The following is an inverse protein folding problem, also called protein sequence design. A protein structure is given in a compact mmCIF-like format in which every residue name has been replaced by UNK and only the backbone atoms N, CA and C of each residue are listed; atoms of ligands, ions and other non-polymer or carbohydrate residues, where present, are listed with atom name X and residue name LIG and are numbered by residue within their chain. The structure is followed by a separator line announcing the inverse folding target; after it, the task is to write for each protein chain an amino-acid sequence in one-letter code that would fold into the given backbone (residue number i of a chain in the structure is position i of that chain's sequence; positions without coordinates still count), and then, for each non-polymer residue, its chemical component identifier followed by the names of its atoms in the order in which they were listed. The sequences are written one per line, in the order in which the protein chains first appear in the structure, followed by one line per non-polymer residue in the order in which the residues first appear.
data_IF_994477283843
#
_entry.id   IF_994477283843
#
_cell.length_a   1.000
_cell.length_b   1.000
_cell.length_c   1.000
_cell.angle_alpha   90.00
_cell.angle_beta   90.00
_cell.angle_gamma   90.00
#
_symmetry.space_group_name_H-M   'P 1'
#
loop_
_entity.id
_entity.type
_entity.pdbx_description
1 polymer ?
#
# COMPACT_ATOMS: atom_id res chain seq x y z
N UNK A 1 4.88 -1.67 27.24
CA UNK A 1 3.84 -1.18 26.25
C UNK A 1 2.78 -2.45 26.12
N UNK A 2 1.80 -2.12 26.91
CA UNK A 2 0.78 -3.08 26.68
C UNK A 2 0.21 -3.77 25.42
N UNK A 3 -0.08 -2.37 25.07
CA UNK A 3 -1.00 -2.51 23.58
C UNK A 3 -0.58 -3.24 22.39
N UNK A 4 0.81 -3.65 22.40
CA UNK A 4 1.57 -4.30 21.16
C UNK A 4 1.63 -5.68 21.90
N UNK A 5 1.74 -6.23 22.87
CA UNK A 5 1.42 -7.61 23.80
C UNK A 5 0.12 -7.61 23.61
N UNK A 6 -0.84 -6.80 23.75
CA UNK A 6 -2.40 -7.47 23.68
C UNK A 6 -2.77 -7.32 21.84
N UNK A 7 -2.22 -6.61 21.33
CA UNK A 7 -2.38 -6.78 19.74
C UNK A 7 -1.82 -8.03 19.34
N UNK A 8 -0.77 -8.55 19.73
CA UNK A 8 -0.40 -9.66 19.00
C UNK A 8 -1.18 -11.03 19.66
N UNK A 9 -1.42 -10.79 20.50
CA UNK A 9 -2.81 -12.06 21.35
C UNK A 9 -3.97 -11.96 20.19
N UNK A 10 -4.30 -10.85 19.88
CA UNK A 10 -5.45 -10.94 18.66
C UNK A 10 -5.09 -11.28 17.81
N UNK A 11 -3.78 -11.13 16.97
CA UNK A 11 -3.51 -11.68 15.44
C UNK A 11 -3.50 -13.01 15.97
N UNK A 12 -3.09 -13.84 16.53
CA UNK A 12 -3.24 -15.14 16.77
C UNK A 12 -4.51 -15.59 16.72
N UNK A 13 -5.43 -14.86 17.10
CA UNK A 13 -6.79 -15.47 17.42
C UNK A 13 -7.37 -15.07 15.54
N UNK A 14 -6.62 -14.29 14.72
CA UNK A 14 -7.41 -14.03 13.49
C UNK A 14 -6.22 -14.35 13.07
N UNK A 15 -5.50 -15.65 12.72
CA UNK A 15 -4.51 -16.21 11.71
C UNK A 15 -5.28 -16.43 10.16
N UNK A 16 -6.50 -17.10 10.33
CA UNK A 16 -7.25 -17.09 9.49
C UNK A 16 -6.97 -16.21 8.32
N UNK A 17 -7.36 -14.87 8.88
CA UNK A 17 -7.32 -13.70 8.11
C UNK A 17 -6.01 -13.31 7.50
N UNK A 18 -5.14 -13.88 8.07
CA UNK A 18 -3.57 -13.28 7.70
C UNK A 18 -3.40 -14.43 6.48
N UNK A 19 -3.92 -15.63 6.17
CA UNK A 19 -3.13 -16.23 5.45
C UNK A 19 -3.99 -15.70 4.05
N UNK A 20 -5.63 -15.47 3.92
CA UNK A 20 -6.46 -15.12 2.96
C UNK A 20 -5.82 -13.82 2.40
N UNK A 21 -5.16 -12.82 3.77
CA UNK A 21 -4.28 -11.62 3.38
C UNK A 21 -3.11 -11.86 2.06
N UNK A 22 -2.82 -12.96 2.67
CA UNK A 22 -1.24 -13.16 2.47
C UNK A 22 -1.90 -13.86 0.77
N UNK A 23 -2.42 -14.75 0.71
CA UNK A 23 -2.74 -15.61 -0.86
C UNK A 23 -3.73 -14.05 -1.67
N UNK A 24 -4.07 -13.33 -1.06
CA UNK A 24 -4.45 -12.17 -1.54
C UNK A 24 -3.31 -11.51 -2.86
N UNK A 25 -3.04 -10.79 -1.34
CA UNK A 25 -0.88 -10.18 -1.95
C UNK A 25 -0.32 -11.17 -2.91
N UNK A 26 -0.49 -12.25 -2.77
CA UNK A 26 1.12 -13.31 -3.55
C UNK A 26 0.25 -13.11 -4.59
N UNK A 27 -1.80 -13.33 -5.13
CA UNK A 27 -2.46 -13.45 -6.03
C UNK A 27 -1.99 -11.97 -7.18
N UNK A 28 -1.98 -10.53 -6.55
CA UNK A 28 -1.69 -9.45 -6.78
C UNK A 28 -0.31 -9.50 -7.39
N UNK A 29 0.77 -9.71 -6.61
CA UNK A 29 2.17 -10.06 -7.13
C UNK A 29 2.35 -10.74 -8.52
N UNK A 30 2.19 -11.68 -8.10
CA UNK A 30 2.01 -13.34 -9.24
C UNK A 30 1.90 -11.76 -10.63
N UNK A 31 -0.03 -12.32 -10.38
CA UNK A 31 -0.73 -10.94 -11.65
C UNK A 31 0.61 -9.80 -11.68
N UNK A 32 0.91 -8.88 -11.38
CA UNK A 32 1.57 -8.06 -12.04
C UNK A 32 3.00 -8.10 -12.24
N UNK A 33 3.53 -8.94 -11.61
CA UNK A 33 4.71 -9.72 -12.23
C UNK A 33 4.42 -10.04 -13.61
N UNK A 34 3.56 -11.01 -14.15
CA UNK A 34 3.40 -11.12 -15.24
C UNK A 34 2.70 -10.42 -16.18
N UNK A 35 2.36 -9.01 -15.61
CA UNK A 35 2.26 -8.15 -16.67
C UNK A 35 2.84 -7.31 -17.10
N UNK A 36 3.95 -7.08 -15.80
CA UNK A 36 5.43 -6.56 -16.64
C UNK A 36 6.34 -7.08 -17.12
N UNK A 37 6.44 -8.33 -16.77
CA UNK A 37 6.92 -9.00 -17.67
C UNK A 37 6.49 -9.33 -19.49
N UNK A 38 4.68 -9.33 -19.69
CA UNK A 38 4.83 -9.50 -20.33
C UNK A 38 4.86 -7.97 -21.48
N UNK A 39 4.29 -6.72 -20.92
CA UNK A 39 4.24 -5.45 -21.64
C UNK A 39 5.73 -4.90 -21.53
N UNK A 40 6.33 -4.52 -20.00
CA UNK A 40 7.59 -3.94 -19.94
C UNK A 40 8.82 -4.36 -20.44
N UNK A 41 9.32 -6.00 -20.09
CA UNK A 41 10.46 -6.44 -20.99
C UNK A 41 10.23 -7.06 -22.34
N UNK A 42 9.38 -7.08 -22.96
CA UNK A 42 9.15 -7.26 -24.74
C UNK A 42 9.16 -5.84 -24.86
N UNK A 43 9.26 -4.77 -24.55
CA UNK A 43 9.24 -3.36 -24.93
C UNK A 43 11.17 -3.05 -25.25
N UNK A 44 11.57 -3.68 -23.61
CA UNK A 44 12.72 -3.67 -23.40
C UNK A 44 14.16 -4.55 -24.03
N UNK A 45 13.38 -5.75 -25.20
CA UNK A 45 14.23 -6.64 -25.56
C UNK A 45 14.30 -5.62 -26.86
N UNK A 46 13.14 -4.93 -27.79
CA UNK A 46 13.22 -3.88 -28.79
C UNK A 46 14.29 -2.56 -28.26
N UNK A 47 14.36 -2.64 -27.28
CA UNK A 47 15.57 -1.74 -27.32
C UNK A 47 16.92 -1.75 -27.50
N UNK A 48 17.61 -0.79 -28.08
CA UNK A 48 18.69 -0.93 -28.70
C UNK A 48 20.04 -1.24 -27.82
N UNK A 49 20.23 -1.87 -27.50
CA UNK A 49 21.18 -2.39 -26.74
C UNK A 49 22.38 -3.79 -26.80
N UNK A 50 23.65 -3.21 -27.05
CA UNK A 50 24.32 -2.06 -27.36
C UNK A 50 23.87 -1.04 -28.93
N UNK A 51 23.82 -0.11 -28.52
CA UNK A 51 23.32 0.55 -29.90
C UNK A 51 24.19 1.12 -31.09
N UNK A 52 23.30 0.39 -32.25
CA UNK A 52 24.26 0.45 -33.53
C UNK A 52 24.99 2.25 -33.79
N UNK A 53 24.16 3.00 -33.73
CA UNK A 53 24.27 4.67 -33.29
C UNK A 53 23.62 5.52 -32.48
N UNK A 54 24.22 6.51 -31.95
CA UNK A 54 23.23 7.50 -31.19
C UNK A 54 21.86 7.70 -31.48
N UNK A 55 21.69 7.90 -33.06
CA UNK A 55 20.40 8.40 -33.25
C UNK A 55 19.79 6.85 -33.53
N UNK A 56 19.93 5.81 -33.26
CA UNK A 56 18.98 5.03 -33.13
C UNK A 56 18.39 4.72 -31.72
N UNK A 57 18.85 5.16 -30.47
CA UNK A 57 18.33 5.78 -29.45
C UNK A 57 17.33 6.80 -29.27
N UNK A 58 17.38 7.52 -30.41
CA UNK A 58 16.82 9.05 -30.58
C UNK A 58 15.39 8.62 -31.22
N UNK A 59 15.50 7.72 -32.64
CA UNK A 59 14.52 7.40 -32.94
C UNK A 59 14.01 6.57 -32.10
N UNK A 60 13.74 5.71 -31.10
CA UNK A 60 13.24 4.38 -30.43
C UNK A 60 12.61 5.76 -29.71
N UNK A 61 13.23 6.82 -28.94
CA UNK A 61 12.49 7.49 -27.85
C UNK A 61 11.13 7.88 -29.08
N UNK A 62 11.40 8.66 -29.76
CA UNK A 62 10.29 9.69 -30.87
C UNK A 62 9.39 8.81 -31.68
N UNK A 63 9.77 7.00 -32.05
CA UNK A 63 8.81 6.47 -32.41
C UNK A 63 7.80 6.11 -31.47
N UNK A 64 8.26 5.89 -30.16
CA UNK A 64 7.94 5.85 -28.87
C UNK A 64 6.85 6.28 -28.42
N UNK A 65 6.91 8.01 -28.39
CA UNK A 65 6.32 8.97 -28.37
C UNK A 65 5.25 9.15 -29.41
N UNK A 66 5.18 8.77 -30.63
CA UNK A 66 4.02 9.17 -31.49
C UNK A 66 3.30 7.84 -32.01
N UNK A 67 3.80 6.58 -31.86
CA UNK A 67 2.87 5.56 -32.04
C UNK A 67 2.27 5.03 -31.17
N UNK A 68 2.88 5.60 -29.38
CA UNK A 68 2.45 4.94 -28.14
C UNK A 68 0.78 4.62 -28.21
N UNK A 69 -0.27 5.56 -28.40
CA UNK A 69 -1.54 5.94 -28.53
C UNK A 69 -1.85 5.28 -29.87
N UNK A 70 -0.99 4.85 -30.66
CA UNK A 70 -1.90 3.67 -31.90
C UNK A 70 -1.44 2.62 -32.16
N UNK A 71 -0.89 2.24 -30.70
CA UNK A 71 -0.79 0.55 -30.99
C UNK A 71 -1.68 0.02 -30.22
N UNK A 72 -2.66 -0.77 -30.88
CA UNK A 72 -3.53 -1.59 -30.18
C UNK A 72 -3.01 -2.63 -28.77
N UNK A 73 -2.01 -2.85 -28.55
CA UNK A 73 -1.18 -3.54 -27.59
C UNK A 73 -1.58 -2.88 -26.59
N UNK A 74 -0.91 -1.78 -26.69
CA UNK A 74 -0.89 -0.71 -25.59
C UNK A 74 -2.53 -0.37 -24.78
N UNK A 75 -3.69 -0.27 -25.50
CA UNK A 75 -4.64 -0.49 -24.93
C UNK A 75 -4.89 -1.49 -24.24
N UNK A 76 -4.44 -2.56 -24.69
CA UNK A 76 -4.85 -3.94 -24.14
C UNK A 76 -4.13 -3.67 -23.02
N UNK A 77 -3.03 -3.58 -22.92
CA UNK A 77 -2.25 -3.87 -21.47
C UNK A 77 -2.54 -3.01 -20.63
N UNK A 78 -3.35 -1.44 -21.22
CA UNK A 78 -3.82 -0.22 -20.18
C UNK A 78 -5.67 -0.82 -19.52
N UNK A 79 -5.99 -1.43 -20.45
CA UNK A 79 -7.72 -1.94 -20.63
C UNK A 79 -7.52 -2.76 -18.77
N UNK A 80 -6.13 -3.61 -18.92
CA UNK A 80 -5.70 -4.52 -17.72
C UNK A 80 -5.62 -4.19 -16.77
N UNK A 81 -4.85 -3.26 -16.70
CA UNK A 81 -4.00 -2.13 -15.63
C UNK A 81 -5.35 -1.70 -14.84
N UNK A 82 -6.41 -0.74 -15.74
CA UNK A 82 -7.40 -0.55 -15.14
C UNK A 82 -8.35 -1.14 -14.49
N UNK A 83 -8.32 -2.68 -15.21
CA UNK A 83 -9.38 -3.34 -14.67
C UNK A 83 -8.71 -4.02 -13.19
N UNK A 84 -7.42 -3.88 -13.23
CA UNK A 84 -6.83 -4.64 -12.19
C UNK A 84 -7.15 -3.25 -10.90
N UNK A 85 -6.64 -2.28 -11.28
CA UNK A 85 -7.25 -1.35 -10.38
C UNK A 85 -8.27 -1.00 -10.04
N UNK A 86 -9.40 -1.20 -11.02
CA UNK A 86 -10.92 -1.37 -10.44
C UNK A 86 -10.92 -2.47 -9.26
N UNK A 87 -10.65 -3.93 -9.69
CA UNK A 87 -10.52 -4.80 -9.08
C UNK A 87 -9.99 -4.34 -7.08
N UNK A 88 -9.08 -3.81 -7.61
CA UNK A 88 -8.48 -3.84 -6.10
C UNK A 88 -8.81 -2.75 -5.42
N UNK A 89 -9.45 -1.40 -6.03
CA UNK A 89 -10.20 -0.46 -5.84
C UNK A 89 -11.99 -1.30 -4.85
N UNK A 90 -12.40 -1.89 -5.49
CA UNK A 90 -13.51 -2.62 -4.83
C UNK A 90 -13.04 -4.09 -3.41
N UNK A 91 -11.86 -4.96 -3.98
CA UNK A 91 -11.64 -5.96 -3.23
C UNK A 91 -10.87 -5.58 -1.51
N UNK A 92 -9.94 -4.42 -1.82
CA UNK A 92 -9.33 -3.79 -0.70
C UNK A 92 -9.90 -3.29 0.45
N UNK A 93 -10.93 -2.13 0.66
CA UNK A 93 -11.78 -1.75 1.39
C UNK A 93 -12.83 -3.17 1.90
N UNK A 94 -13.28 -4.26 1.05
CA UNK A 94 -13.94 -5.65 1.23
C UNK A 94 -12.65 -6.28 2.36
N UNK A 95 -11.50 -6.78 2.04
CA UNK A 95 -11.04 -6.96 2.96
C UNK A 95 -10.60 -6.36 4.04
N UNK A 96 -10.17 -5.21 4.21
CA UNK A 96 -10.60 -4.19 5.75
C UNK A 96 -12.03 -4.48 6.47
N UNK A 97 -12.42 -4.27 5.86
CA UNK A 97 -14.32 -4.57 6.78
C UNK A 97 -13.75 -6.06 7.36
N UNK A 98 -13.36 -7.17 6.70
CA UNK A 98 -13.75 -8.26 6.97
C UNK A 98 -12.17 -8.32 8.43
N UNK A 99 -11.32 -7.56 8.54
CA UNK A 99 -10.00 -7.38 9.50
C UNK A 99 -10.84 -6.86 10.45
N UNK A 100 -11.33 -6.03 10.38
CA UNK A 100 -12.42 -4.95 11.09
C UNK A 100 -13.61 -6.01 12.18
N UNK A 101 -13.86 -6.72 11.53
CA UNK A 101 -14.94 -7.46 12.29
C UNK A 101 -14.36 -8.73 12.98
N UNK A 102 -13.18 -8.70 12.68
CA UNK A 102 -12.37 -10.13 13.33
C UNK A 102 -11.96 -9.76 14.54
N UNK A 103 -11.80 -7.98 14.69
CA UNK A 103 -11.79 -7.72 16.15
C UNK A 103 -13.09 -7.93 17.27
N UNK A 104 -14.11 -7.64 16.68
CA UNK A 104 -15.31 -7.99 17.37
C UNK A 104 -14.90 -8.56 18.69
N UNK A 105 -15.58 -8.15 20.10
CA UNK A 105 -15.33 -9.83 20.98
C UNK A 105 -16.11 -11.09 20.28
N UNK A 106 -15.62 -12.03 20.92
CA UNK A 106 -15.78 -13.68 20.27
C UNK A 106 -17.44 -14.21 20.64
N UNK A 107 -18.05 -13.26 21.50
CA UNK A 107 -19.54 -13.42 21.89
C UNK A 107 -20.28 -12.95 21.12
N UNK A 108 -20.16 -11.43 20.56
CA UNK A 108 -20.93 -11.20 19.37
C UNK A 108 -20.97 -11.82 17.61
N UNK A 109 -19.71 -12.54 17.91
CA UNK A 109 -19.38 -13.23 16.11
C UNK A 109 -20.21 -13.89 15.55
N UNK A 110 -20.77 -14.09 14.60
CA UNK A 110 -21.42 -15.55 14.42
C UNK A 110 -20.58 -16.33 14.00
N UNK A 111 -20.53 -17.64 14.15
CA UNK A 111 -20.18 -18.94 13.75
C UNK A 111 -19.83 -18.69 11.98
N UNK A 112 -18.07 -19.29 12.47
CA UNK A 112 -17.73 -19.19 10.95
C UNK A 112 -16.83 -18.10 10.18
N UNK A 113 -16.08 -18.03 9.19
CA UNK A 113 -14.76 -17.59 8.79
C UNK A 113 -14.71 -16.19 9.18
N UNK A 114 -14.38 -15.08 10.45
CA UNK A 114 -14.97 -13.58 10.44
C UNK A 114 -14.59 -12.86 9.78
N UNK A 115 -13.62 -12.97 8.64
CA UNK A 115 -13.33 -12.36 7.52
C UNK A 115 -14.40 -12.17 6.25
N UNK A 116 -15.16 -13.23 6.14
CA UNK A 116 -15.92 -13.10 4.93
C UNK A 116 -17.21 -12.83 5.55
N UNK A 117 -17.56 -13.15 6.97
CA UNK A 117 -18.86 -12.31 7.35
C UNK A 117 -18.83 -10.77 7.63
N UNK A 118 -17.10 -10.43 7.63
CA UNK A 118 -17.00 -8.70 8.05
C UNK A 118 -17.15 -7.96 6.89
N UNK A 119 -16.75 -8.76 5.19
CA UNK A 119 -17.28 -8.17 4.02
C UNK A 119 -18.31 -8.28 4.28
N UNK A 120 -19.68 -8.77 4.46
CA UNK A 120 -20.77 -8.74 4.22
C UNK A 120 -21.42 -7.70 4.92
N UNK A 121 -21.29 -7.75 6.60
CA UNK A 121 -21.62 -6.55 7.77
C UNK A 121 -21.07 -5.36 7.54
N UNK A 122 -20.29 -5.12 7.44
CA UNK A 122 -18.98 -3.89 7.00
C UNK A 122 -18.62 -3.51 5.98
N UNK A 123 -18.90 -3.79 4.83
CA UNK A 123 -18.64 -3.46 3.51
C UNK A 123 -18.69 -2.18 2.98
N UNK A 124 -20.48 -1.72 3.00
CA UNK A 124 -21.25 -0.33 2.82
C UNK A 124 -20.13 0.57 3.98
N UNK A 125 -19.83 1.09 5.06
CA UNK A 125 -19.46 2.03 6.18
C UNK A 125 -17.72 2.18 5.87
N UNK A 126 -17.16 1.01 5.26
CA UNK A 126 -16.12 0.60 5.44
C UNK A 126 -15.34 1.38 3.48
N UNK A 127 -15.93 0.90 2.97
CA UNK A 127 -16.00 1.28 1.56
C UNK A 127 -16.13 2.81 1.65
N UNK A 128 -17.29 3.35 2.01
CA UNK A 128 -17.56 5.10 2.11
C UNK A 128 -15.98 5.41 3.19
N UNK A 129 -15.85 5.16 3.83
CA UNK A 129 -14.63 5.60 4.41
C UNK A 129 -13.00 5.69 3.69
N UNK A 130 -13.55 4.29 3.02
CA UNK A 130 -11.96 4.18 2.29
C UNK A 130 -12.02 5.06 0.87
N UNK A 131 -13.22 5.32 0.24
CA UNK A 131 -13.14 6.16 -0.76
C UNK A 131 -12.82 7.85 0.05
N UNK A 132 -12.80 8.04 1.23
CA UNK A 132 -12.73 9.24 1.81
C UNK A 132 -11.41 9.79 1.81
N UNK A 133 -11.29 8.43 2.67
CA UNK A 133 -9.20 8.58 2.60
C UNK A 133 -8.24 8.89 1.27
N UNK A 134 -9.41 8.26 0.25
CA UNK A 134 -8.32 8.00 -1.41
C UNK A 134 -9.25 9.08 -1.49
N UNK A 135 -9.92 10.25 -1.40
CA UNK A 135 -9.64 11.81 -1.85
C UNK A 135 -9.11 12.40 -1.06
N UNK A 136 -8.87 12.14 -0.09
CA UNK A 136 -8.16 12.88 1.16
C UNK A 136 -6.76 13.15 0.50
N UNK A 137 -5.99 11.74 0.67
CA UNK A 137 -4.83 11.60 -0.19
C UNK A 137 -4.49 12.07 -1.06
N UNK A 138 -5.35 12.13 -2.32
CA UNK A 138 -5.17 12.83 -3.28
C UNK A 138 -5.31 14.20 -3.88
N UNK A 139 -5.78 14.95 -3.21
CA UNK A 139 -5.80 16.10 -2.64
C UNK A 139 -4.87 16.97 -2.81
N UNK A 140 -3.97 16.48 -1.85
CA UNK A 140 -1.99 17.26 -2.13
C UNK A 140 -1.50 16.47 -3.72
N UNK A 141 -1.68 15.78 -3.94
CA UNK A 141 -1.23 15.12 -5.11
C UNK A 141 -1.34 16.00 -6.40
N UNK A 142 -2.46 16.47 -6.37
CA UNK A 142 -2.83 17.70 -7.90
C UNK A 142 -1.88 18.88 -7.09
N UNK A 143 -1.74 19.15 -6.42
CA UNK A 143 -0.75 20.50 -6.65
C UNK A 143 1.10 19.99 -6.24
N UNK A 144 1.23 18.92 -5.57
CA UNK A 144 2.36 18.49 -5.49
C UNK A 144 3.03 17.52 -6.91
N UNK A 145 2.00 17.14 -7.90
CA UNK A 145 2.38 16.76 -9.35
C UNK A 145 3.06 17.85 -9.94
N UNK A 146 2.55 18.75 -10.26
CA UNK A 146 3.34 19.69 -11.17
C UNK A 146 4.23 20.27 -10.70
N UNK A 147 4.71 20.44 -9.29
CA UNK A 147 5.56 21.16 -8.67
C UNK A 147 7.25 20.39 -8.70
N UNK A 148 6.83 19.14 -8.28
CA UNK A 148 7.46 17.13 -8.43
C UNK A 148 8.14 17.85 -9.87
N UNK A 149 6.96 17.10 -10.87
CA UNK A 149 7.56 17.48 -12.10
C UNK A 149 8.14 18.44 -12.93
N UNK A 150 8.03 19.68 -12.53
CA UNK A 150 8.74 21.17 -12.96
C UNK A 150 10.00 20.94 -11.82
N UNK A 151 10.36 20.28 -10.91
CA UNK A 151 11.72 20.18 -10.34
C UNK A 151 12.41 19.25 -11.00
N UNK A 152 11.78 18.07 -11.35
CA UNK A 152 12.51 17.06 -12.18
C UNK A 152 12.69 17.38 -13.52
N UNK A 153 12.41 18.18 -14.55
CA UNK A 153 12.46 18.75 -15.64
C UNK A 153 14.04 18.77 -16.24
N UNK A 154 14.31 19.90 -15.15
CA UNK A 154 15.92 20.43 -15.22
C UNK A 154 16.92 18.81 -15.38
N UNK A 155 16.59 17.86 -14.24
CA UNK A 155 17.42 16.83 -13.87
C UNK A 155 17.68 15.44 -15.45
N UNK A 156 16.36 15.48 -16.25
CA UNK A 156 15.74 14.69 -17.47
C UNK A 156 16.90 15.72 -18.13
N UNK A 157 17.45 16.52 -18.37
CA UNK A 157 17.57 17.29 -19.74
C UNK A 157 19.42 17.27 -19.61
N UNK A 158 19.85 17.40 -18.57
CA UNK A 158 20.99 17.28 -18.58
C UNK A 158 21.63 18.91 -17.97
N UNK A 159 21.00 19.66 -17.58
CA UNK A 159 21.28 21.09 -17.78
C UNK A 159 21.51 21.66 -16.16
N UNK A 160 21.86 20.81 -14.91
CA UNK A 160 21.31 21.76 -13.63
C UNK A 160 22.50 20.72 -12.24
N UNK A 161 22.50 21.64 -11.35
CA UNK A 161 22.90 20.96 -10.23
C UNK A 161 21.94 19.62 -9.44
N UNK A 162 22.33 18.50 -10.15
CA UNK A 162 21.84 17.36 -9.55
C UNK A 162 20.84 16.87 -8.20
N UNK A 163 22.12 17.27 -7.06
CA UNK A 163 21.89 16.67 -6.02
C UNK A 163 20.82 18.32 -5.06
N UNK A 164 20.53 19.11 -5.72
CA UNK A 164 19.52 20.26 -5.07
C UNK A 164 17.86 19.80 -5.43
N UNK A 165 17.66 19.67 -6.97
CA UNK A 165 16.70 19.50 -7.18
C UNK A 165 16.16 17.88 -7.17
N UNK A 166 17.08 17.31 -6.89
CA UNK A 166 16.67 15.47 -6.03
C UNK A 166 16.63 15.55 -4.66
N UNK A 167 16.77 16.44 -3.68
CA UNK A 167 16.38 16.68 -2.54
C UNK A 167 14.98 17.06 -2.05
N UNK A 168 14.44 18.16 -3.44
CA UNK A 168 14.22 18.88 -2.61
C UNK A 168 12.49 17.95 -3.23
N UNK A 169 12.80 17.07 -4.79
CA UNK A 169 11.64 16.38 -5.02
C UNK A 169 11.29 15.30 -3.71
N UNK A 170 12.80 15.07 -3.36
CA UNK A 170 12.59 13.72 -2.23
C UNK A 170 11.51 14.66 -0.95
N UNK A 171 11.83 15.53 -0.67
CA UNK A 171 11.49 16.34 0.71
C UNK A 171 9.88 16.47 0.03
N UNK A 172 9.24 16.49 -0.91
CA UNK A 172 7.90 16.86 -1.34
C UNK A 172 7.41 15.46 -1.07
N UNK A 173 8.29 14.24 -2.05
CA UNK A 173 7.64 12.88 -1.59
C UNK A 173 7.53 12.72 0.31
N UNK A 174 8.65 13.01 1.09
CA UNK A 174 8.44 12.77 2.59
C UNK A 174 7.33 13.43 2.69
N UNK A 175 7.27 14.67 2.86
CA UNK A 175 5.90 15.23 3.12
C UNK A 175 4.93 14.73 2.95
N UNK A 176 4.50 14.30 1.42
CA UNK A 176 3.23 13.35 1.11
C UNK A 176 2.98 12.22 1.87
N UNK A 177 4.14 11.57 2.02
CA UNK A 177 3.81 10.02 3.17
C UNK A 177 3.36 10.44 3.87
N UNK A 178 4.03 11.64 5.34
CA UNK A 178 3.84 11.89 6.27
C UNK A 178 2.20 12.19 6.41
N UNK A 179 2.01 13.12 5.84
CA UNK A 179 0.51 13.86 5.03
C UNK A 179 -0.77 12.55 5.41
N UNK A 180 -0.32 11.66 3.92
CA UNK A 180 -0.78 10.54 3.98
C UNK A 180 -0.93 9.63 4.75
N UNK A 181 0.05 9.25 5.91
CA UNK A 181 -0.18 8.59 7.26
C UNK A 181 -0.89 8.70 8.19
N UNK A 182 -0.76 10.18 7.85
CA UNK A 182 -1.61 10.82 9.03
C UNK A 182 -3.25 10.60 8.92
N UNK A 183 -3.56 11.10 7.43
CA UNK A 183 -4.90 10.63 6.89
C UNK A 183 -5.51 9.06 7.55
N UNK A 184 -4.89 8.43 7.28
CA UNK A 184 -4.73 7.03 7.26
C UNK A 184 -4.91 6.51 8.80
N UNK A 185 -4.19 7.15 9.92
CA UNK A 185 -4.89 6.86 11.25
C UNK A 185 -6.04 7.74 12.03
N UNK A 186 -6.26 8.76 10.99
CA UNK A 186 -7.19 9.60 11.60
C UNK A 186 -8.77 8.69 11.15
N UNK A 187 -9.11 8.48 9.98
CA UNK A 187 -9.90 7.73 8.94
C UNK A 187 -9.96 5.85 9.84
N UNK A 188 -8.98 5.59 10.13
CA UNK A 188 -9.05 4.42 10.70
C UNK A 188 -9.85 4.90 12.19
N UNK A 189 -8.97 5.28 12.72
CA UNK A 189 -9.34 5.49 14.63
C UNK A 189 -11.29 5.87 14.21
N UNK A 190 -11.46 6.83 13.27
CA UNK A 190 -13.11 7.11 12.59
C UNK A 190 -13.77 5.81 12.24
N UNK A 191 -13.23 5.15 11.69
CA UNK A 191 -14.00 3.60 11.60
C UNK A 191 -14.10 2.86 12.50
N UNK A 192 -12.80 2.58 13.95
CA UNK A 192 -13.35 2.44 15.09
C UNK A 192 -14.42 2.83 15.95
N UNK A 193 -14.65 4.32 16.30
CA UNK A 193 -15.72 5.12 16.92
C UNK A 193 -17.11 4.48 15.94
N UNK A 194 -17.64 4.37 14.92
CA UNK A 194 -18.57 4.57 13.77
C UNK A 194 -18.79 2.50 14.05
N UNK A 195 -17.79 1.72 13.45
CA UNK A 195 -18.40 0.58 13.36
C UNK A 195 -18.37 -0.08 15.08
N UNK A 196 -18.02 0.16 16.07
CA UNK A 196 -18.18 -0.39 17.58
C UNK A 196 -18.95 0.76 18.54
N UNK A 197 -18.90 1.80 18.20
CA UNK A 197 -19.72 2.85 19.42
C UNK A 197 -20.89 3.38 18.21
N UNK A 198 -21.04 3.15 17.13
CA UNK A 198 -22.27 4.13 16.33
C UNK A 198 -22.19 5.49 16.42
N UNK A 199 -21.15 6.18 16.96
CA UNK A 199 -20.73 7.25 16.95
C UNK A 199 -19.01 7.61 16.55
N UNK A 200 -19.19 8.66 15.77
CA UNK A 200 -18.07 9.08 14.79
C UNK A 200 -17.34 9.92 15.76
N UNK A 201 -17.96 11.25 15.93
CA UNK A 201 -16.97 12.11 16.49
C UNK A 201 -16.25 11.95 17.64
N UNK A 202 -16.87 11.28 19.15
CA UNK A 202 -15.90 11.44 20.28
C UNK A 202 -14.68 10.69 19.81
N UNK A 203 -14.69 9.75 18.84
CA UNK A 203 -13.46 8.92 18.53
C UNK A 203 -12.33 9.85 17.63
N UNK A 204 -13.13 10.86 16.81
CA UNK A 204 -12.12 11.47 16.02
C UNK A 204 -10.88 12.45 17.44
N UNK A 205 -12.63 12.90 18.11
CA UNK A 205 -11.68 13.81 19.69
C UNK A 205 -10.04 13.00 20.18
N UNK A 206 -10.60 11.84 20.78
CA UNK A 206 -9.72 10.99 20.75
C UNK A 206 -8.65 10.68 20.22
N UNK A 207 -8.90 10.21 18.98
CA UNK A 207 -7.87 10.46 17.48
C UNK A 207 -6.85 11.73 18.04
N UNK A 208 -7.53 13.01 18.00
CA UNK A 208 -6.59 13.86 18.43
C UNK A 208 -5.35 13.50 19.41
N UNK A 209 -6.31 13.49 20.39
CA UNK A 209 -5.39 13.74 22.12
C UNK A 209 -4.36 12.42 22.30
N UNK A 210 -4.90 11.23 21.67
CA UNK A 210 -4.21 10.07 21.79
C UNK A 210 -2.63 10.02 20.25
N UNK A 211 -3.24 11.17 19.63
CA UNK A 211 -2.46 11.05 18.27
C UNK A 211 -0.65 10.37 18.23
N UNK A 212 0.00 10.95 19.33
CA UNK A 212 1.36 10.62 19.59
C UNK A 212 1.77 9.27 19.62
N UNK A 213 1.22 8.38 20.58
CA UNK A 213 1.25 6.94 21.21
C UNK A 213 0.59 6.09 20.11
N UNK A 214 -0.39 6.45 19.23
CA UNK A 214 -0.99 5.91 17.85
C UNK A 214 0.39 5.89 16.36
N UNK A 215 0.57 7.18 16.75
CA UNK A 215 1.71 7.04 15.13
C UNK A 215 2.92 6.67 16.03
N UNK A 216 3.17 6.54 16.93
CA UNK A 216 4.48 5.30 17.57
C UNK A 216 4.15 3.98 17.06
N UNK A 217 3.15 3.25 17.65
CA UNK A 217 3.21 2.50 17.47
C UNK A 217 2.69 1.98 15.82
N UNK A 218 2.44 2.64 15.45
CA UNK A 218 2.27 3.06 13.70
C UNK A 218 3.80 2.20 13.29
N UNK A 219 4.74 3.79 13.74
CA UNK A 219 5.87 4.07 13.18
C UNK A 219 6.88 2.91 13.75
N UNK A 220 6.55 2.23 15.21
CA UNK A 220 7.81 1.25 15.25
C UNK A 220 7.08 0.06 14.54
N UNK A 221 5.86 -0.51 14.70
CA UNK A 221 5.91 -1.16 13.14
C UNK A 221 6.35 -1.52 12.20
N UNK A 222 6.34 -0.34 11.82
CA UNK A 222 6.63 0.51 9.98
C UNK A 222 8.27 0.33 10.47
N UNK A 223 8.63 0.59 10.86
CA UNK A 223 10.10 0.74 10.99
C UNK A 223 10.75 -0.87 10.83
N UNK A 224 10.28 -1.58 11.86
CA UNK A 224 10.45 -2.96 12.22
C UNK A 224 10.28 -3.55 11.10
N UNK A 225 9.09 -3.66 10.13
CA UNK A 225 8.65 -4.14 9.21
C UNK A 225 10.05 -3.28 7.63
N UNK A 226 10.04 -2.16 7.58
CA UNK A 226 10.98 -1.73 6.76
C UNK A 226 12.35 -2.51 6.81
N UNK A 227 13.03 -2.55 8.25
CA UNK A 227 14.59 -3.59 8.52
C UNK A 227 14.40 -4.55 8.59
N UNK A 228 13.52 -5.61 8.52
CA UNK A 228 13.74 -6.78 8.06
C UNK A 228 12.66 -7.16 6.93
N UNK A 229 12.47 -5.98 5.84
CA UNK A 229 12.57 -6.00 4.11
C UNK A 229 13.52 -5.35 3.78
N UNK A 230 14.51 -4.73 4.12
CA UNK A 230 15.65 -4.17 3.89
C UNK A 230 16.95 -5.24 4.01
N UNK A 231 16.83 -6.03 5.05
CA UNK A 231 17.73 -7.48 5.74
C UNK A 231 17.59 -8.45 4.64
N UNK A 232 16.08 -9.02 4.23
CA UNK A 232 15.47 -10.13 3.04
C UNK A 232 15.81 -9.46 2.13
N UNK A 233 15.83 -8.06 1.43
CA UNK A 233 16.25 -7.68 0.13
C UNK A 233 17.92 -7.80 -0.38
N UNK A 234 18.64 -7.58 0.59
CA UNK A 234 20.05 -7.47 1.04
C UNK A 234 20.80 -8.73 0.89
N UNK A 235 20.14 -10.10 1.86
CA UNK A 235 20.21 -11.14 1.31
C UNK A 235 19.87 -11.70 0.24
N UNK A 236 19.02 -11.55 -0.51
CA UNK A 236 18.02 -12.14 -1.39
C UNK A 236 19.03 -11.74 -2.97
N UNK A 237 20.27 -10.86 -2.50
CA UNK A 237 20.81 -10.19 -3.80
C UNK A 237 22.16 -11.13 -3.65
N UNK A 238 22.66 -11.54 -2.08
CA UNK A 238 23.68 -12.00 -2.08
C UNK A 238 23.48 -13.94 -2.34
N UNK A 239 22.07 -14.45 -2.21
CA UNK A 239 21.84 -15.69 -2.18
C UNK A 239 20.94 -15.55 -3.75
N UNK A 240 21.76 -16.29 -4.21
CA UNK A 240 20.90 -16.87 -5.54
C UNK A 240 19.95 -18.55 -5.48
N UNK A 241 19.03 -18.58 -6.16
CA UNK A 241 18.56 -19.55 -5.80
C UNK A 241 17.01 -20.17 -5.03
N UNK A 242 16.33 -20.89 -4.80
CA UNK A 242 15.48 -21.78 -4.14
C UNK A 242 15.14 -20.79 -3.08
N UNK A 243 16.25 -20.95 -2.17
CA UNK A 243 15.96 -20.05 -0.64
C UNK A 243 15.71 -18.30 -0.91
N UNK A 244 16.00 -17.56 -2.05
CA UNK A 244 15.78 -16.49 -2.09
C UNK A 244 14.17 -16.54 -2.44
N UNK A 245 13.80 -17.22 -3.58
CA UNK A 245 12.59 -17.47 -4.03
C UNK A 245 11.60 -17.37 -2.15
N UNK A 246 11.85 -18.83 -1.61
CA UNK A 246 11.18 -18.87 -0.38
C UNK A 246 11.00 -17.19 0.22
N UNK A 247 11.80 -16.56 0.37
CA UNK A 247 11.97 -15.53 1.12
C UNK A 247 11.69 -14.71 0.41
N UNK A 248 11.57 -14.40 -0.51
CA UNK A 248 10.60 -13.29 -1.79
C UNK A 248 9.22 -13.80 -1.64
N UNK A 249 8.63 -15.21 -1.46
CA UNK A 249 7.55 -15.38 -1.19
C UNK A 249 7.20 -14.98 0.22
N UNK A 250 7.81 -14.96 1.21
CA UNK A 250 7.61 -15.25 2.53
C UNK A 250 7.18 -13.83 2.77
N UNK A 251 7.54 -12.57 2.05
CA UNK A 251 7.14 -11.30 1.92
C UNK A 251 6.10 -10.75 2.59
N UNK A 252 5.08 -11.22 1.22
CA UNK A 252 3.41 -11.11 1.67
C UNK A 252 2.61 -11.73 2.89
N UNK A 253 3.50 -12.60 3.12
CA UNK A 253 2.98 -12.65 4.94
C UNK A 253 3.39 -12.57 5.71
N UNK A 254 4.66 -11.72 6.07
CA UNK A 254 4.96 -10.90 7.15
C UNK A 254 4.17 -9.23 6.74
N UNK A 255 3.85 -9.14 5.77
CA UNK A 255 3.42 -7.78 5.68
C UNK A 255 1.83 -7.93 6.06
N UNK A 256 1.30 -8.93 5.56
CA UNK A 256 -0.16 -9.15 5.75
C UNK A 256 -0.31 -9.19 7.54
N UNK A 257 0.56 -10.30 8.12
CA UNK A 257 0.97 -10.60 10.09
C UNK A 257 0.99 -8.81 10.79
N UNK A 258 2.18 -7.93 10.14
CA UNK A 258 2.69 -6.46 10.56
C UNK A 258 1.08 -5.57 10.23
N UNK A 259 0.36 -5.80 9.08
CA UNK A 259 -0.73 -5.33 8.98
C UNK A 259 -1.77 -5.20 10.05
N UNK A 260 -2.43 -6.58 10.00
CA UNK A 260 -3.37 -7.43 11.12
C UNK A 260 -2.78 -6.73 12.60
N UNK A 261 -1.81 -6.85 12.97
CA UNK A 261 -1.15 -6.68 14.12
C UNK A 261 -1.45 -5.19 14.86
N UNK A 262 -0.83 -4.02 13.32
CA UNK A 262 -0.81 -2.59 14.17
C UNK A 262 -2.53 -2.43 13.86
N UNK A 263 -3.35 -2.94 13.01
CA UNK A 263 -4.68 -2.98 13.59
C UNK A 263 -4.87 -2.89 14.93
N UNK A 264 -5.04 -4.17 15.39
CA UNK A 264 -4.92 -4.85 16.50
C UNK A 264 -4.62 -3.91 17.63
N UNK A 265 -3.22 -3.55 17.46
CA UNK A 265 -2.74 -2.67 18.77
C UNK A 265 -3.34 -1.73 18.79
N UNK A 266 -3.68 -0.63 17.66
CA UNK A 266 -4.32 0.50 17.54
C UNK A 266 -5.84 0.01 18.16
N UNK A 267 -6.19 -0.47 17.76
CA UNK A 267 -8.28 -1.13 18.06
C UNK A 267 -7.44 -1.29 19.86
N UNK A 268 -6.90 -1.83 20.27
CA UNK A 268 -6.53 -1.88 22.06
C UNK A 268 -6.05 -0.62 22.41
N UNK A 269 -5.46 0.17 21.73
CA UNK A 269 -5.34 1.55 22.38
C UNK A 269 -6.72 2.25 22.45
N UNK A 270 -7.72 2.36 21.78
CA UNK A 270 -8.72 2.79 21.64
C UNK A 270 -9.54 2.43 22.36
N UNK A 271 -9.48 1.07 22.30
CA UNK A 271 -10.47 0.47 23.59
C UNK A 271 -10.50 1.07 24.55
N UNK A 272 -8.74 1.11 25.36
CA UNK A 272 -8.62 1.18 26.37
C UNK A 272 -8.72 2.84 26.92
N UNK A 273 -9.08 3.50 25.67
CA UNK A 273 -8.63 4.79 26.67
C UNK A 273 -10.01 5.46 25.55
N UNK A 274 -10.88 4.85 24.95
CA UNK A 274 -12.29 5.54 24.65
C UNK A 274 -13.46 5.20 26.24
#
# INVERSE_FOLDING_TARGET
MPYIRNGWSSVKRQFPSVIILFLYQLLWGVFLYRLVNTAVVQVLHRYPDPPPHDLSRILFVIEGQNRFWQIPEVHHYLWIVIGMVLLRLLLTPLVQAGILYGLLPGEERAPGLPLFRGMQKFWKPVTLFYFIELMLILIPMLWLLPKAYASLSPILQGNGSHISAALIAMLYAVGWLCYSWFIRQTVLFLQFGYLFRGNAWPSLLLCWKHLLPGLGISFILAATCSIIFILFGTVSWIWTGLLALILQQAYPFFRSFFKIWKISSLYCLWQQKS
#
